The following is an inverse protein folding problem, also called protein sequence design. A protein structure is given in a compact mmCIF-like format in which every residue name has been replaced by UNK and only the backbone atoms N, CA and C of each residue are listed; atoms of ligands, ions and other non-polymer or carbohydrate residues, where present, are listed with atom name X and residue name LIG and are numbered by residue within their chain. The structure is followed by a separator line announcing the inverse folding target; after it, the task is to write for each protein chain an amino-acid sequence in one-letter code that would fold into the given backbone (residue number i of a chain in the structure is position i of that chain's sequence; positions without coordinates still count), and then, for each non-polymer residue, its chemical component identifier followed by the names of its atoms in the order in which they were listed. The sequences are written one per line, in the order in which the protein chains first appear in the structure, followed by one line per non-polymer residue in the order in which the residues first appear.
data_IF_667664122302
#
_entry.id   IF_667664122302
#
_cell.length_a   1.000
_cell.length_b   1.000
_cell.length_c   1.000
_cell.angle_alpha   90.00
_cell.angle_beta   90.00
_cell.angle_gamma   90.00
#
_symmetry.space_group_name_H-M   'P 1'
#
loop_
_entity.id
_entity.type
_entity.pdbx_description
1 polymer ?
#
# COMPACT_ATOMS: atom_id res chain seq x y z
N UNK A 1 -3.66 29.45 -4.72
CA UNK A 1 -5.26 30.19 -5.57
C UNK A 1 -6.02 29.28 -5.79
N UNK A 2 -5.66 28.38 -6.79
CA UNK A 2 -7.03 27.49 -7.77
C UNK A 2 -7.21 26.61 -6.47
N UNK A 3 -7.02 25.95 -5.50
CA UNK A 3 -7.34 25.20 -4.39
C UNK A 3 -7.74 26.14 -3.37
N UNK A 4 -7.39 27.34 -2.81
CA UNK A 4 -7.76 28.22 -1.82
C UNK A 4 -9.54 28.25 -2.49
N UNK A 5 -9.63 28.84 -3.85
CA UNK A 5 -10.78 29.53 -4.21
C UNK A 5 -12.18 27.85 -4.17
N UNK A 6 -11.31 26.94 -4.43
CA UNK A 6 -12.42 25.67 -4.40
C UNK A 6 -12.64 24.81 -2.83
N UNK A 7 -11.94 25.65 -1.85
CA UNK A 7 -11.87 25.10 -0.18
C UNK A 7 -11.02 24.00 -0.35
N UNK A 8 -10.57 23.61 -0.83
CA UNK A 8 -9.47 22.11 -0.72
C UNK A 8 -8.73 22.31 0.22
N UNK A 9 -8.55 22.00 1.04
CA UNK A 9 -7.10 21.90 2.14
C UNK A 9 -5.71 20.74 1.10
N UNK A 10 -5.14 21.87 0.91
CA UNK A 10 -3.56 21.73 0.19
C UNK A 10 -2.63 22.15 0.92
N UNK A 11 -1.18 21.63 0.67
CA UNK A 11 0.08 21.98 0.37
C UNK A 11 0.81 22.34 -0.83
N UNK A 12 1.26 22.82 -1.61
CA UNK A 12 1.65 22.84 -2.71
C UNK A 12 3.59 23.52 -2.52
N UNK A 13 3.88 22.95 -3.17
CA UNK A 13 5.52 22.63 -3.18
C UNK A 13 6.06 22.67 -4.92
N UNK A 14 7.57 22.70 -4.27
CA UNK A 14 8.02 23.08 -5.79
C UNK A 14 8.50 21.08 -6.55
N UNK A 15 8.07 20.89 -7.00
CA UNK A 15 8.69 19.70 -7.84
C UNK A 15 9.83 19.35 -8.36
N UNK A 16 10.47 18.16 -8.85
CA UNK A 16 11.65 17.92 -9.67
C UNK A 16 11.96 19.26 -10.88
N UNK A 17 11.11 19.68 -10.87
CA UNK A 17 11.60 20.37 -12.49
C UNK A 17 10.50 21.95 -12.23
N UNK A 18 11.05 22.66 -13.60
CA UNK A 18 10.23 24.28 -13.68
C UNK A 18 8.71 23.71 -14.17
N UNK A 19 8.51 24.44 -13.26
CA UNK A 19 6.60 24.36 -13.68
C UNK A 19 6.00 23.21 -13.52
N UNK A 20 6.86 22.29 -12.39
CA UNK A 20 6.36 20.89 -11.89
C UNK A 20 5.99 21.36 -10.25
N UNK A 21 4.56 20.89 -9.86
CA UNK A 21 4.26 21.28 -8.43
C UNK A 21 4.06 19.90 -8.12
N UNK A 22 4.54 19.35 -6.87
CA UNK A 22 3.39 18.53 -5.80
C UNK A 22 2.51 19.18 -5.41
N UNK A 23 1.60 18.29 -5.01
CA UNK A 23 0.03 18.87 -4.15
C UNK A 23 0.03 17.78 -3.38
N UNK A 24 0.21 18.20 -1.99
CA UNK A 24 0.33 17.19 -1.09
C UNK A 24 -1.74 17.79 -0.10
N UNK A 25 -2.23 16.78 -0.85
CA UNK A 25 -3.69 16.84 -0.15
C UNK A 25 -3.81 16.75 1.55
N UNK A 26 -4.44 17.62 2.69
CA UNK A 26 -4.37 17.40 4.18
C UNK A 26 -5.64 16.18 4.43
N UNK A 27 -5.44 15.35 5.09
CA UNK A 27 -6.07 14.51 6.11
C UNK A 27 -6.63 14.95 6.66
N UNK A 28 -8.10 14.51 6.91
CA UNK A 28 -9.00 14.60 8.30
C UNK A 28 -8.34 14.41 9.57
N UNK A 29 -9.01 14.96 10.48
CA UNK A 29 -8.84 14.56 11.93
C UNK A 29 -10.02 13.97 12.51
N UNK A 30 -9.78 12.85 13.22
CA UNK A 30 -8.91 11.91 13.24
C UNK A 30 -8.52 11.41 11.63
N UNK A 31 -7.61 11.21 11.54
CA UNK A 31 -6.67 10.38 10.20
C UNK A 31 -7.39 8.70 10.00
N UNK A 32 -8.00 8.73 8.72
CA UNK A 32 -8.83 7.45 8.34
C UNK A 32 -7.74 6.46 8.74
N UNK A 33 -8.50 5.34 9.31
CA UNK A 33 -8.00 3.42 9.50
C UNK A 33 -7.62 3.50 8.31
N UNK A 34 -6.53 2.88 7.95
CA UNK A 34 -5.70 1.75 7.10
C UNK A 34 -4.87 0.50 7.52
N UNK A 35 -5.88 -0.46 6.38
CA UNK A 35 -5.67 -1.54 6.78
C UNK A 35 -4.94 -2.31 5.53
N UNK A 36 -3.33 -2.70 5.67
CA UNK A 36 -2.72 -2.99 4.98
C UNK A 36 -2.35 -4.68 4.45
N UNK A 37 -2.63 -5.20 3.84
CA UNK A 37 -3.44 -6.72 2.80
C UNK A 37 -2.09 -7.05 2.37
N UNK A 38 -1.45 -8.25 3.32
CA UNK A 38 -0.04 -8.88 2.16
C UNK A 38 -0.46 -10.08 2.25
N UNK A 39 -0.57 -10.71 1.04
CA UNK A 39 -0.94 -12.07 0.62
C UNK A 39 0.58 -12.51 0.85
N UNK A 40 0.43 -13.79 1.26
CA UNK A 40 2.19 -14.81 1.37
C UNK A 40 2.14 -16.06 1.54
N UNK A 41 3.21 -16.46 0.96
CA UNK A 41 3.08 -18.22 1.23
C UNK A 41 5.02 -18.11 1.23
N UNK A 42 4.87 -18.92 1.81
CA UNK A 42 7.00 -19.46 2.38
C UNK A 42 7.51 -18.03 2.33
N UNK A 43 8.60 -18.51 1.93
CA UNK A 43 9.73 -17.08 1.67
C UNK A 43 9.93 -15.83 2.91
N UNK A 44 9.82 -16.46 4.00
CA UNK A 44 9.89 -15.57 5.53
C UNK A 44 11.08 -14.12 5.23
N UNK A 45 12.27 -14.21 4.44
CA UNK A 45 13.19 -13.52 4.30
C UNK A 45 12.79 -12.65 3.08
N UNK A 46 11.83 -12.86 2.30
CA UNK A 46 10.66 -11.32 1.56
C UNK A 46 10.05 -10.80 2.74
N UNK A 47 9.13 -11.46 2.66
CA UNK A 47 8.05 -11.51 3.66
C UNK A 47 8.28 -10.67 4.98
N UNK A 48 9.46 -10.83 5.54
CA UNK A 48 9.96 -10.03 6.65
C UNK A 48 10.77 -8.93 6.01
N UNK A 49 11.39 -8.58 5.10
CA UNK A 49 11.77 -7.09 4.69
C UNK A 49 10.53 -6.24 4.55
N UNK A 50 9.62 -6.43 3.59
CA UNK A 50 8.55 -5.86 3.62
C UNK A 50 7.74 -5.59 4.43
N UNK A 51 6.97 -6.60 5.72
CA UNK A 51 6.89 -6.28 6.91
C UNK A 51 7.81 -5.16 8.16
N UNK A 52 9.18 -5.47 8.13
CA UNK A 52 9.74 -4.46 8.48
C UNK A 52 10.02 -2.91 8.22
N UNK A 53 9.98 -2.91 6.45
CA UNK A 53 10.14 -2.00 6.26
C UNK A 53 8.93 -0.73 6.32
N UNK A 54 7.75 -1.73 6.56
CA UNK A 54 6.10 -0.11 6.85
C UNK A 54 7.00 0.02 8.30
N UNK A 55 6.97 -1.18 9.23
CA UNK A 55 7.26 -1.17 10.74
C UNK A 55 8.18 0.10 11.00
N UNK A 56 9.32 0.29 10.25
CA UNK A 56 10.55 1.12 10.50
C UNK A 56 9.84 2.46 9.73
N UNK A 57 9.93 2.71 8.89
CA UNK A 57 10.30 3.80 7.67
C UNK A 57 7.96 4.76 7.93
N UNK A 58 7.11 3.82 8.35
CA UNK A 58 6.19 4.30 7.89
C UNK A 58 5.66 6.21 9.30
N UNK A 59 5.34 6.82 8.33
CA UNK A 59 5.47 8.06 9.65
C UNK A 59 4.10 8.40 9.94
N UNK A 60 2.67 7.19 8.82
CA UNK A 60 1.43 6.81 9.43
C UNK A 60 1.28 6.57 10.68
N UNK A 61 0.31 7.28 11.75
CA UNK A 61 -0.20 6.54 12.76
C UNK A 61 -1.56 5.32 13.13
N UNK A 62 -1.77 5.34 12.39
CA UNK A 62 -3.38 4.84 12.02
C UNK A 62 -3.13 3.82 11.08
N UNK A 63 -2.54 2.45 11.32
CA UNK A 63 -2.62 1.52 10.11
C UNK A 63 -2.64 -0.09 10.91
N UNK A 64 -2.52 -0.79 10.04
CA UNK A 64 -2.35 -2.54 10.83
C UNK A 64 -2.00 -3.03 9.63
N UNK A 65 -1.58 -4.02 9.83
CA UNK A 65 -0.92 -5.03 8.54
C UNK A 65 -1.56 -6.55 8.97
N UNK A 66 -2.25 -7.16 8.29
CA UNK A 66 -3.18 -8.12 7.95
C UNK A 66 -2.31 -9.32 6.70
N UNK A 67 -1.11 -9.99 7.38
CA UNK A 67 -0.79 -11.16 6.55
C UNK A 67 -2.06 -12.22 5.94
N UNK A 68 -1.99 -12.30 5.14
CA UNK A 68 -2.90 -13.48 4.47
C UNK A 68 -2.02 -14.46 4.23
N UNK A 69 -2.14 -16.10 5.15
CA UNK A 69 -0.98 -16.45 4.78
C UNK A 69 -2.22 -17.50 3.71
N UNK A 70 -1.36 -18.10 2.94
CA UNK A 70 -2.06 -19.18 1.29
C UNK A 70 -1.30 -20.39 1.51
N UNK A 71 -1.41 -21.60 1.81
CA UNK A 71 -0.94 -22.89 2.03
C UNK A 71 0.94 -22.65 2.26
N UNK A 72 1.17 -22.07 2.93
CA UNK A 72 2.99 -22.53 3.18
C UNK A 72 3.16 -23.93 3.91
N UNK A 73 4.18 -24.27 3.72
CA UNK A 73 4.59 -25.65 4.09
C UNK A 73 5.59 -25.90 5.13
N UNK A 74 6.59 -24.74 5.32
CA UNK A 74 7.59 -24.68 5.73
C UNK A 74 7.47 -24.18 7.38
N UNK A 75 7.95 -25.07 7.97
CA UNK A 75 7.86 -24.66 9.29
C UNK A 75 8.05 -23.26 10.17
N UNK A 76 9.33 -23.00 9.68
CA UNK A 76 9.75 -21.46 9.74
C UNK A 76 8.95 -20.40 9.14
N UNK A 77 8.05 -20.02 8.12
CA UNK A 77 7.10 -19.63 8.40
C UNK A 77 5.94 -19.54 9.28
N UNK A 78 5.61 -20.79 9.91
CA UNK A 78 4.61 -20.46 11.06
C UNK A 78 5.37 -19.95 12.18
N UNK A 79 6.87 -20.26 12.45
CA UNK A 79 7.65 -19.29 13.49
C UNK A 79 7.73 -18.03 13.58
N UNK A 80 7.98 -17.88 12.59
CA UNK A 80 7.78 -16.62 11.64
C UNK A 80 6.70 -15.56 12.03
N UNK A 81 5.75 -16.11 11.26
CA UNK A 81 4.00 -15.43 11.88
C UNK A 81 3.92 -15.46 13.19
N UNK A 82 4.28 -16.40 14.37
CA UNK A 82 3.98 -15.89 15.42
C UNK A 82 5.05 -15.24 16.14
N UNK A 83 6.41 -14.94 15.93
CA UNK A 83 7.31 -13.68 16.25
C UNK A 83 6.57 -12.45 15.66
N UNK A 84 5.91 -12.35 14.22
CA UNK A 84 5.84 -11.22 14.27
C UNK A 84 4.41 -10.47 14.61
N UNK A 85 3.08 -11.21 15.35
CA UNK A 85 2.35 -11.18 15.89
C UNK A 85 3.11 -10.95 17.14
N UNK A 86 3.54 -11.14 17.83
CA UNK A 86 4.29 -11.29 19.55
C UNK A 86 5.13 -9.79 19.43
N UNK A 87 6.13 -9.51 18.04
CA UNK A 87 6.35 -8.54 17.91
C UNK A 87 5.98 -6.71 17.61
N UNK A 88 4.94 -6.95 17.29
CA UNK A 88 4.05 -5.69 17.13
C UNK A 88 2.26 -5.86 17.36
N UNK A 89 1.72 -5.18 17.77
CA UNK A 89 0.06 -5.47 17.96
C UNK A 89 -0.44 -4.57 17.03
N UNK A 90 0.13 -3.99 16.03
CA UNK A 90 -0.17 -3.94 14.58
C UNK A 90 0.23 -4.54 13.61
N UNK A 91 0.51 -6.01 13.77
CA UNK A 91 -0.05 -7.00 12.60
C UNK A 91 -0.49 -8.52 13.29
N UNK A 92 -1.44 -8.56 12.49
CA UNK A 92 -2.02 -9.81 12.62
C UNK A 92 -1.56 -10.40 10.88
N UNK A 93 -2.16 -11.94 11.26
CA UNK A 93 -1.87 -13.13 10.50
C UNK A 93 -3.43 -14.04 10.42
N UNK A 94 -4.06 -13.79 8.89
CA UNK A 94 -4.79 -15.00 9.16
C UNK A 94 -5.18 -15.52 7.64
N UNK A 95 -5.24 -17.04 7.80
CA UNK A 95 -5.18 -17.97 7.24
C UNK A 95 -6.64 -17.90 5.83
N UNK A 96 -6.15 -18.03 4.63
CA UNK A 96 -6.63 -18.66 3.64
C UNK A 96 -6.32 -19.71 3.44
N UNK A 97 -7.34 -21.12 3.74
CA UNK A 97 -6.97 -22.44 3.13
C UNK A 97 -7.03 -22.98 1.94
N UNK A 98 -7.62 -21.99 1.16
CA UNK A 98 -8.16 -22.72 -0.48
C UNK A 98 -6.76 -22.74 -1.68
N UNK A 99 -7.18 -23.04 -2.51
CA UNK A 99 -6.40 -22.45 -3.44
C UNK A 99 -6.07 -21.18 -3.66
N UNK A 100 -4.89 -20.95 -4.42
CA UNK A 100 -4.24 -19.96 -4.83
C UNK A 100 -5.56 -18.88 -5.59
N UNK A 101 -5.87 -17.54 -5.18
CA UNK A 101 -6.34 -17.15 -6.23
C UNK A 101 -6.26 -15.48 -5.70
N UNK A 102 -5.82 -14.52 -6.14
CA UNK A 102 -5.45 -13.14 -5.33
C UNK A 102 -6.70 -12.15 -5.36
N UNK A 103 -7.40 -12.28 -6.49
CA UNK A 103 -8.75 -11.61 -5.98
C UNK A 103 -9.82 -12.53 -4.71
N UNK A 104 -9.54 -13.60 -4.64
CA UNK A 104 -10.23 -13.88 -3.69
C UNK A 104 -10.12 -13.79 -2.11
N UNK A 105 -8.51 -13.79 -2.64
CA UNK A 105 -7.58 -13.45 -1.11
C UNK A 105 -7.73 -12.36 -1.06
N UNK A 106 -7.37 -11.50 -1.56
CA UNK A 106 -7.70 -9.71 -1.01
C UNK A 106 -8.88 -9.51 -0.88
N UNK A 107 -10.33 -10.12 -1.26
CA UNK A 107 -11.95 -10.08 -0.88
C UNK A 107 -12.01 -10.58 0.37
N UNK A 108 -11.10 -11.74 0.77
CA UNK A 108 -11.45 -12.27 1.94
C UNK A 108 -10.72 -11.33 3.57
N UNK A 109 -9.26 -10.60 2.58
CA UNK A 109 -8.52 -9.76 3.68
C UNK A 109 -9.65 -8.52 3.64
N UNK A 110 -10.20 -8.40 3.01
CA UNK A 110 -10.98 -6.78 3.08
C UNK A 110 -12.48 -7.05 3.79
N UNK A 111 -12.77 -8.43 3.66
CA UNK A 111 -14.31 -8.89 5.04
C UNK A 111 -13.87 -8.56 5.97
N UNK A 112 -12.31 -9.05 6.21
CA UNK A 112 -11.60 -9.29 7.83
C UNK A 112 -11.82 -7.81 8.35
N UNK A 113 -12.12 -6.82 8.23
CA UNK A 113 -11.49 -5.27 8.44
C UNK A 113 -12.60 -4.56 8.55
N UNK A 114 -12.59 -3.58 9.70
CA UNK A 114 -13.79 -2.69 8.80
C UNK A 114 -12.88 -1.12 8.77
N UNK A 115 -11.73 -1.46 8.40
CA UNK A 115 -10.68 0.00 7.90
C UNK A 115 -11.38 0.92 7.11
N UNK A 116 -11.15 2.28 7.29
CA UNK A 116 -11.34 2.83 5.69
C UNK A 116 -10.97 3.12 5.05
N UNK A 117 -9.79 2.74 4.69
CA UNK A 117 -8.54 2.05 3.39
C UNK A 117 -8.46 0.97 3.38
N UNK A 118 -8.03 0.60 2.22
CA UNK A 118 -7.49 -0.75 2.26
C UNK A 118 -6.17 -0.43 1.16
N UNK A 119 -4.97 -1.24 1.50
CA UNK A 119 -3.74 -1.13 0.51
C UNK A 119 -3.19 -2.42 0.48
N UNK A 120 -3.60 -2.84 -0.39
CA UNK A 120 -3.08 -4.24 -1.32
C UNK A 120 -1.51 -3.69 -1.66
N UNK A 121 -0.78 -4.61 -1.10
CA UNK A 121 0.39 -4.47 -0.83
C UNK A 121 0.77 -6.04 -1.40
N UNK A 122 1.84 -6.58 -2.79
CA UNK A 122 2.55 -7.41 -2.48
C UNK A 122 3.49 -7.79 -1.40
N UNK A 123 4.02 -9.03 -1.04
CA UNK A 123 5.12 -9.68 -0.07
C UNK A 123 6.45 -9.32 -0.58
N UNK A 124 6.48 -9.21 -1.91
CA UNK A 124 7.87 -8.61 -2.20
C UNK A 124 7.96 -7.39 -2.05
N UNK A 125 7.65 -5.94 -1.88
CA UNK A 125 7.87 -4.60 -1.85
C UNK A 125 8.55 -3.96 -0.76
N UNK A 126 9.26 -3.28 -0.70
CA UNK A 126 9.90 -2.39 0.31
C UNK A 126 9.78 -0.75 0.55
N UNK A 127 9.27 -0.38 1.60
CA UNK A 127 9.13 0.95 1.78
C UNK A 127 10.22 1.74 1.51
N UNK A 128 10.07 2.74 0.75
CA UNK A 128 11.31 4.02 0.28
C UNK A 128 10.95 5.68 1.00
N UNK A 129 9.68 5.61 0.67
CA UNK A 129 9.21 7.18 1.75
C UNK A 129 8.52 6.87 2.46
N UNK A 130 8.56 7.81 3.37
CA UNK A 130 8.35 7.66 4.88
C UNK A 130 6.51 7.97 4.90
N UNK A 131 6.00 8.60 3.96
CA UNK A 131 4.79 9.48 3.87
C UNK A 131 4.18 8.89 2.90
N UNK A 132 4.45 7.48 2.30
CA UNK A 132 3.74 6.86 1.22
C UNK A 132 2.04 6.17 1.07
N UNK A 133 1.61 6.20 2.72
CA UNK A 133 0.42 6.03 3.19
C UNK A 133 -0.36 7.19 3.06
N UNK A 134 0.02 8.55 3.93
CA UNK A 134 0.03 10.10 3.57
C UNK A 134 -0.44 10.44 2.19
N UNK A 135 0.40 10.47 1.21
CA UNK A 135 0.37 10.60 -0.09
C UNK A 135 -0.86 9.79 -0.86
N UNK A 136 -0.60 8.50 -0.94
CA UNK A 136 -2.32 7.81 -0.90
C UNK A 136 -3.67 8.07 -0.77
N UNK A 137 -3.57 8.39 0.82
CA UNK A 137 -4.99 8.40 1.44
C UNK A 137 -4.99 10.07 0.98
N UNK A 138 -4.21 10.66 1.14
CA UNK A 138 -4.41 12.26 0.55
C UNK A 138 -5.12 12.58 -0.43
N UNK A 139 -4.71 11.19 -1.61
CA UNK A 139 -5.83 11.49 -3.07
C UNK A 139 -6.99 11.07 -3.13
N UNK A 140 -7.16 10.06 -2.02
CA UNK A 140 -8.37 9.54 -1.68
C UNK A 140 -9.36 10.20 -0.92
N UNK A 141 -8.79 11.54 -0.96
CA UNK A 141 -9.97 12.68 0.19
C UNK A 141 -11.52 13.24 -1.31
N UNK A 142 -10.48 13.37 -2.05
CA UNK A 142 -11.16 13.84 -3.33
C UNK A 142 -12.28 12.73 -4.31
N UNK A 143 -14.02 12.94 -4.09
CA UNK A 143 -14.53 12.15 -3.94
C UNK A 143 -15.21 11.40 -5.42
N UNK A 144 -14.30 11.84 -6.51
CA UNK A 144 -14.22 11.00 -8.04
C UNK A 144 -12.67 10.16 -8.16
N UNK A 145 -11.76 9.98 -7.05
CA UNK A 145 -10.78 9.12 -6.41
C UNK A 145 -11.49 7.58 -6.34
N UNK A 146 -11.61 6.71 -6.30
CA UNK A 146 -11.64 5.29 -5.57
C UNK A 146 -10.13 4.60 -5.86
N UNK A 147 -9.57 4.86 -6.37
CA UNK A 147 -7.93 3.74 -6.53
C UNK A 147 -6.69 5.07 -6.31
N UNK A 148 -5.57 4.60 -6.01
CA UNK A 148 -4.40 5.43 -5.74
C UNK A 148 -3.41 3.91 -5.89
N UNK A 149 -2.50 4.06 -7.01
CA UNK A 149 -1.25 3.56 -7.67
C UNK A 149 -0.22 4.19 -6.76
N UNK A 150 0.52 3.47 -6.00
CA UNK A 150 2.08 4.04 -6.19
C UNK A 150 2.57 3.71 -7.15
N UNK A 151 3.96 4.36 -7.60
CA UNK A 151 4.60 4.53 -8.41
C UNK A 151 6.05 3.38 -7.70
N UNK A 152 6.19 2.60 -8.50
CA UNK A 152 7.04 1.58 -8.31
C UNK A 152 8.80 1.47 -8.71
N UNK A 153 9.77 1.71 -8.04
CA UNK A 153 11.17 1.30 -8.82
C UNK A 153 11.63 0.15 -8.71
N UNK A 154 12.66 0.08 -9.08
CA UNK A 154 13.18 -1.51 -9.17
C UNK A 154 14.82 -1.02 -7.98
N UNK A 155 15.68 -1.89 -7.63
CA UNK A 155 16.22 -1.86 -7.21
C UNK A 155 17.46 -0.60 -7.21
N UNK A 156 17.68 -0.92 -8.79
CA UNK A 156 18.70 0.34 -9.64
C UNK A 156 18.06 1.59 -10.06
N UNK A 157 17.13 1.49 -8.96
CA UNK A 157 16.04 2.94 -9.26
C UNK A 157 15.23 3.18 -10.35
N UNK A 158 15.30 2.44 -11.18
CA UNK A 158 14.50 2.47 -12.59
C UNK A 158 13.06 2.24 -12.44
N UNK A 159 12.17 3.06 -12.82
CA UNK A 159 10.33 2.59 -12.81
C UNK A 159 10.12 1.43 -13.15
N UNK A 160 9.84 0.98 -12.03
CA UNK A 160 8.81 -0.58 -12.10
C UNK A 160 7.29 -0.32 -12.70
N UNK A 161 7.04 0.97 -12.14
CA UNK A 161 5.40 1.14 -12.62
C UNK A 161 5.46 3.01 -12.47
N UNK A 162 4.60 3.07 -13.19
CA UNK A 162 4.46 4.96 -12.99
C UNK A 162 2.96 5.31 -13.45
N UNK A 163 2.14 3.96 -13.38
CA UNK A 163 0.67 3.92 -13.99
C UNK A 163 0.32 3.07 -15.23
N UNK A 164 -0.92 3.06 -16.01
CA UNK A 164 -1.71 2.42 -16.42
C UNK A 164 -2.25 3.59 -17.75
N UNK A 165 -2.20 2.93 -18.93
CA UNK A 165 -2.85 3.81 -19.75
C UNK A 165 -4.06 2.80 -20.70
N UNK A 166 -4.94 3.49 -21.15
CA UNK A 166 -6.09 2.15 -21.99
C UNK A 166 -5.76 2.91 -23.17
N UNK A 167 -5.32 2.46 -23.85
CA UNK A 167 -5.30 2.89 -25.51
C UNK A 167 -7.11 2.70 -26.50
N UNK A 168 -7.23 3.41 -26.98
CA UNK A 168 -8.65 3.77 -27.60
C UNK A 168 -8.78 2.03 -28.24
N UNK A 169 -8.01 1.17 -28.37
CA UNK A 169 -8.34 -0.27 -28.85
C UNK A 169 -8.39 -1.39 -27.63
N UNK A 170 -8.88 -0.50 -26.14
CA UNK A 170 -8.85 -1.55 -24.97
C UNK A 170 -7.48 -2.03 -24.98
N UNK A 171 -6.23 -2.05 -25.43
CA UNK A 171 -5.07 -2.03 -24.87
C UNK A 171 -4.70 -1.92 -23.74
N UNK A 172 -3.91 -2.47 -22.64
CA UNK A 172 -3.56 -1.81 -21.42
C UNK A 172 -1.90 -1.91 -21.09
N UNK A 173 -1.39 -0.51 -21.60
CA UNK A 173 0.53 -0.13 -21.97
C UNK A 173 0.60 0.56 -20.16
N UNK A 174 1.74 -0.18 -19.38
CA UNK A 174 2.51 1.00 -18.67
C UNK A 174 2.55 2.22 -18.87
N UNK A 175 2.62 3.82 -18.54
CA UNK A 175 3.44 4.64 -18.50
C UNK A 175 4.85 4.26 -18.15
N UNK A 176 6.18 4.75 -18.89
CA UNK A 176 6.91 4.78 -18.86
C UNK A 176 7.97 2.60 -19.44
N UNK A 177 7.79 2.58 -20.28
CA UNK A 177 8.70 1.91 -20.37
C UNK A 177 9.21 1.88 -21.68
#
# INVERSE_FOLDING_TARGET
RHFDRRGIPVSVEDGDGPFVYRVRYQLPDPQPSVEILIPSKDHVDVLDRCVRSILEKSAYGNYRITVIENNSMEDETFAYYRELEARSDRVRVIEWPHGFNYAKIMNFGAASTDADLLLLLNNDTEVIAPDFIEEMAGYLQRPEVGVVGAKLLYYDGLAQHAGMVIGPDGTVVHVNQ
#
